data_IF_119300104997
#
_entry.id   IF_119300104997
#
_cell.length_a   1.000
_cell.length_b   1.000
_cell.length_c   1.000
_cell.angle_alpha   90.00
_cell.angle_beta   90.00
_cell.angle_gamma   90.00
#
_symmetry.space_group_name_H-M   'P 1'
#
loop_
_entity.id
_entity.type
_entity.pdbx_description
1 polymer ?
#
# COMPACT_ATOMS: atom_id res chain seq x y z
N UNK A 1 6.79 -8.78 -15.68
CA UNK A 1 5.71 -9.25 -15.12
C UNK A 1 4.78 -8.14 -14.75
N UNK A 2 3.63 -8.76 -14.58
CA UNK A 2 2.55 -8.10 -13.58
C UNK A 2 3.43 -8.03 -11.71
N UNK A 3 2.72 -6.74 -11.17
CA UNK A 3 3.60 -6.79 -9.53
C UNK A 3 2.76 -6.30 -9.09
N UNK A 4 2.90 -7.03 -7.39
CA UNK A 4 2.04 -6.74 -6.50
C UNK A 4 2.46 -6.37 -5.15
N UNK A 5 2.40 -5.22 -4.92
CA UNK A 5 2.60 -4.43 -3.56
C UNK A 5 1.54 -5.12 -2.59
N UNK A 6 2.15 -5.53 -1.29
CA UNK A 6 1.04 -6.00 -0.26
C UNK A 6 2.00 -5.16 0.71
N UNK A 7 0.62 -4.88 1.34
CA UNK A 7 1.06 -3.82 2.55
C UNK A 7 0.27 -3.48 3.67
N UNK A 8 0.86 -4.40 4.83
CA UNK A 8 -0.07 -4.21 6.21
C UNK A 8 0.13 -2.83 6.97
N UNK A 9 -0.69 -2.81 7.26
CA UNK A 9 -0.50 -1.62 7.77
C UNK A 9 -1.52 -0.95 9.88
N UNK A 10 -0.53 -0.98 10.34
CA UNK A 10 -0.82 -0.98 11.80
C UNK A 10 -1.27 0.92 12.09
N UNK A 11 -2.38 1.25 11.95
CA UNK A 11 -2.41 2.78 12.05
C UNK A 11 -2.17 3.20 13.40
N UNK A 12 -1.13 4.20 13.92
CA UNK A 12 -1.53 4.78 15.37
C UNK A 12 -1.69 6.12 15.12
N UNK A 13 -2.42 6.60 14.27
CA UNK A 13 -3.13 7.85 14.08
C UNK A 13 -4.43 7.57 12.87
N UNK A 14 -5.08 7.64 13.21
CA UNK A 14 -6.51 7.62 12.66
C UNK A 14 -6.66 8.65 12.09
N UNK A 15 -6.86 9.83 11.96
CA UNK A 15 -7.06 11.56 11.88
C UNK A 15 -5.86 11.56 10.32
N UNK A 16 -4.95 11.52 10.84
CA UNK A 16 -3.72 12.16 9.83
C UNK A 16 -4.01 10.41 8.81
N UNK A 17 -4.23 9.45 9.17
CA UNK A 17 -4.39 8.58 7.95
C UNK A 17 -5.71 8.80 7.00
N UNK A 18 -6.42 9.24 7.70
CA UNK A 18 -7.37 9.87 6.49
C UNK A 18 -7.23 10.42 6.00
N UNK A 19 -6.36 11.26 6.37
CA UNK A 19 -5.84 12.37 4.97
C UNK A 19 -5.06 12.12 4.21
N UNK A 20 -4.12 10.95 4.61
CA UNK A 20 -3.03 10.31 3.72
C UNK A 20 -4.27 9.21 2.40
N UNK A 21 -5.62 8.68 3.28
CA UNK A 21 -6.20 7.63 2.16
C UNK A 21 -7.01 8.84 1.21
N UNK A 22 -6.84 9.71 1.75
CA UNK A 22 -7.54 10.91 0.44
C UNK A 22 -6.99 10.81 -0.57
N UNK A 23 -5.44 10.81 -0.62
CA UNK A 23 -4.41 11.07 -1.57
C UNK A 23 -4.07 10.18 -2.22
N UNK A 24 -3.90 9.03 -1.54
CA UNK A 24 -3.15 8.17 -1.86
C UNK A 24 -3.56 7.20 -3.47
N UNK A 25 -5.26 7.12 -3.51
CA UNK A 25 -5.53 6.39 -4.85
C UNK A 25 -5.50 7.43 -5.93
N UNK A 26 -5.41 8.53 -5.92
CA UNK A 26 -5.12 9.08 -7.53
C UNK A 26 -3.63 9.27 -8.09
N UNK A 27 -2.53 9.56 -6.77
CA UNK A 27 -1.20 8.76 -7.21
C UNK A 27 -1.06 7.54 -7.51
N UNK A 28 -1.56 6.50 -7.14
CA UNK A 28 -1.45 5.05 -7.12
C UNK A 28 -2.07 4.46 -8.32
N UNK A 29 -3.34 5.55 -8.88
CA UNK A 29 -3.69 5.18 -10.37
C UNK A 29 -2.96 5.60 -11.55
N UNK A 30 -2.40 7.32 -11.40
CA UNK A 30 -1.81 8.01 -12.07
C UNK A 30 -0.58 7.05 -12.38
N UNK A 31 0.08 6.18 -11.35
CA UNK A 31 1.15 5.34 -11.98
C UNK A 31 0.66 3.66 -12.58
N UNK A 32 -0.28 3.53 -12.57
CA UNK A 32 -1.50 2.70 -13.13
C UNK A 32 -1.69 1.75 -12.54
N UNK A 33 -1.92 1.42 -11.45
CA UNK A 33 -1.82 0.81 -9.72
C UNK A 33 -3.20 0.62 -10.09
N UNK A 34 -3.76 -0.58 -9.71
CA UNK A 34 -4.84 -0.90 -9.37
C UNK A 34 -5.05 -1.55 -7.97
N UNK A 35 -5.95 -1.24 -7.26
CA UNK A 35 -6.37 -2.27 -5.59
C UNK A 35 -6.77 -3.47 -5.56
N UNK A 36 -6.53 -3.92 -5.22
CA UNK A 36 -7.76 -5.38 -5.44
C UNK A 36 -7.71 -5.70 -3.83
N UNK A 37 -6.96 -5.17 -3.45
CA UNK A 37 -7.72 -5.14 -1.47
C UNK A 37 -7.11 -4.12 -1.06
N UNK A 38 -8.21 -3.61 0.18
CA UNK A 38 -7.78 -2.42 1.15
C UNK A 38 -8.45 -2.51 2.18
N UNK A 39 -8.28 -2.65 2.90
CA UNK A 39 -8.30 -3.25 4.35
C UNK A 39 -9.91 -4.06 4.82
N UNK A 40 -9.95 -4.87 4.08
CA UNK A 40 -11.38 -5.93 3.74
C UNK A 40 -10.72 -6.95 5.31
N UNK A 41 -12.11 -7.77 5.50
CA UNK A 41 -11.51 -9.02 6.25
C UNK A 41 -10.38 -9.85 5.83
N UNK A 42 -9.28 -9.86 6.91
CA UNK A 42 -8.21 -10.71 7.23
C UNK A 42 -8.47 -11.75 7.62
N UNK A 43 -8.50 -12.80 7.27
CA UNK A 43 -8.52 -14.09 8.28
C UNK A 43 -7.12 -14.92 7.88
N UNK A 44 -6.45 -15.33 8.87
CA UNK A 44 -4.91 -16.21 9.20
C UNK A 44 -5.37 -17.55 9.46
N UNK A 45 -5.26 -18.57 7.90
CA UNK A 45 -5.72 -19.56 7.70
C UNK A 45 -4.59 -21.09 8.51
N UNK A 46 -3.18 -20.21 8.41
CA UNK A 46 -1.85 -20.49 8.99
C UNK A 46 -0.77 -20.04 9.37
N UNK A 47 0.33 -20.11 10.53
CA UNK A 47 1.24 -19.07 10.90
C UNK A 47 1.07 -18.23 12.01
N UNK A 48 1.67 -17.63 12.57
CA UNK A 48 1.61 -17.02 13.73
C UNK A 48 1.63 -15.66 13.50
N UNK A 49 1.00 -15.07 12.79
CA UNK A 49 1.17 -13.85 12.03
C UNK A 49 -0.40 -13.23 12.57
N UNK A 50 -0.21 -12.07 13.12
CA UNK A 50 -1.73 -11.00 12.95
C UNK A 50 -1.42 -9.72 12.25
N UNK A 51 -1.77 -9.95 11.26
CA UNK A 51 -1.69 -8.25 10.42
C UNK A 51 -2.82 -7.48 10.16
N UNK A 52 -2.43 -6.44 10.41
CA UNK A 52 -3.46 -5.28 10.94
C UNK A 52 -4.16 -5.04 9.49
N UNK A 53 -4.15 -4.12 8.88
CA UNK A 53 -4.69 -3.01 7.73
C UNK A 53 -4.13 -3.94 6.59
N UNK A 54 -4.55 -4.81 5.89
CA UNK A 54 -3.92 -5.40 4.74
C UNK A 54 -3.97 -4.79 3.43
N UNK A 55 -3.31 -4.16 2.59
CA UNK A 55 -3.66 -3.77 1.14
C UNK A 55 -3.01 -4.35 0.27
N UNK A 56 -3.72 -4.83 -0.98
CA UNK A 56 -3.14 -5.30 -2.15
C UNK A 56 -3.08 -4.88 -3.18
N UNK A 57 -1.94 -3.99 -4.28
CA UNK A 57 -1.70 -3.47 -5.21
C UNK A 57 -1.71 -4.46 -6.18
N UNK A 58 -1.64 -3.84 -7.66
CA UNK A 58 -1.13 -4.50 -8.93
C UNK A 58 -1.02 -3.32 -9.83
N UNK A 59 0.42 -4.13 -10.38
CA UNK A 59 0.53 -2.75 -11.29
C UNK A 59 0.98 -3.68 -12.29
N UNK A 60 1.33 -2.70 -13.80
CA UNK A 60 1.57 -3.99 -14.87
C UNK A 60 3.30 -3.94 -14.59
N UNK A 61 3.96 -3.80 -14.20
CA UNK A 61 5.74 -4.59 -13.77
C UNK A 61 6.05 -3.75 -12.30
N UNK A 62 7.20 -4.68 -12.34
CA UNK A 62 7.98 -4.12 -11.19
C UNK A 62 8.62 -2.42 -11.19
N UNK A 63 8.96 -2.21 -12.38
CA UNK A 63 9.21 -0.94 -12.59
C UNK A 63 8.09 -0.27 -12.57
N UNK A 64 6.62 -0.28 -12.99
CA UNK A 64 5.86 0.60 -12.68
C UNK A 64 5.66 0.80 -11.47
N UNK A 65 5.50 -0.26 -10.25
CA UNK A 65 5.73 -0.06 -8.85
C UNK A 65 6.99 0.47 -7.99
N UNK A 66 7.73 0.68 -8.72
CA UNK A 66 9.30 1.07 -8.00
C UNK A 66 9.27 2.87 -8.78
N UNK A 67 8.53 3.42 -9.82
CA UNK A 67 8.26 4.76 -10.40
C UNK A 67 6.79 4.93 -8.98
N UNK A 68 5.69 4.30 -8.99
CA UNK A 68 5.10 5.06 -8.21
C UNK A 68 5.83 5.12 -6.64
N UNK A 69 6.68 4.06 -6.06
CA UNK A 69 6.76 4.36 -4.87
C UNK A 69 7.69 5.77 -4.91
N UNK A 70 8.90 5.73 -5.78
CA UNK A 70 10.03 6.91 -5.82
C UNK A 70 9.65 8.43 -6.36
N UNK A 71 8.05 8.24 -7.22
CA UNK A 71 7.74 9.29 -7.37
C UNK A 71 7.39 11.07 -6.76
N UNK A 72 7.84 11.94 -6.50
CA UNK A 72 7.63 13.32 -5.78
C UNK A 72 5.95 13.25 -5.07
N UNK A 73 5.25 12.88 -6.11
CA UNK A 73 3.94 12.63 -5.81
C UNK A 73 3.63 12.17 -4.54
N UNK A 74 3.76 10.76 -4.22
CA UNK A 74 4.20 9.64 -4.00
C UNK A 74 4.71 9.88 -2.70
N UNK A 75 5.90 10.86 -2.57
CA UNK A 75 6.81 11.32 -1.11
C UNK A 75 6.30 11.67 -0.15
N UNK A 76 5.37 13.09 -0.23
CA UNK A 76 4.71 13.39 0.62
C UNK A 76 3.78 12.67 1.37
N UNK A 77 2.50 12.13 0.52
CA UNK A 77 1.48 11.21 0.97
C UNK A 77 2.34 10.26 1.70
N UNK A 78 3.73 9.36 1.29
CA UNK A 78 4.53 8.24 2.10
C UNK A 78 4.69 8.66 3.61
N UNK A 79 5.24 10.36 3.00
CA UNK A 79 5.64 11.09 4.74
C UNK A 79 4.74 11.15 5.98
N UNK A 80 3.27 11.37 5.13
CA UNK A 80 2.15 11.67 5.74
C UNK A 80 1.76 9.84 6.90
N UNK A 81 1.95 9.22 5.87
CA UNK A 81 1.75 7.76 6.56
C UNK A 81 2.58 7.42 7.24
N UNK A 82 4.17 7.35 7.25
CA UNK A 82 5.24 7.30 7.97
C UNK A 82 4.90 7.97 9.31
N UNK A 83 4.00 8.98 9.86
CA UNK A 83 3.74 9.91 10.65
C UNK A 83 2.59 8.72 11.33
N UNK A 84 1.53 8.58 10.48
CA UNK A 84 0.10 7.63 11.25
C UNK A 84 0.19 6.26 11.21
N UNK A 85 1.15 5.59 10.82
CA UNK A 85 0.98 3.83 10.77
C UNK A 85 2.69 3.59 11.43
N UNK A 86 2.54 2.36 11.68
CA UNK A 86 3.88 1.50 11.47
C UNK A 86 3.01 0.33 10.41
N UNK A 87 4.01 0.57 9.17
CA UNK A 87 4.34 -0.46 8.01
C UNK A 87 5.13 -1.55 7.69
N UNK A 88 4.17 -2.72 7.22
CA UNK A 88 5.20 -3.14 6.79
C UNK A 88 4.96 -3.29 5.01
N UNK A 89 6.19 -3.32 4.31
CA UNK A 89 5.51 -3.33 2.57
C UNK A 89 6.66 -3.47 1.89
N UNK A 90 5.93 -4.47 0.86
CA UNK A 90 7.24 -5.12 0.21
C UNK A 90 6.23 -5.15 -1.43
N UNK A 91 6.87 -5.83 -2.68
CA UNK A 91 6.45 -6.24 -3.49
C UNK A 91 6.65 -7.37 -4.12
N UNK A 92 6.39 -7.83 -4.97
CA UNK A 92 6.47 -9.48 -5.29
C UNK A 92 6.39 -9.30 -6.70
N UNK A 93 6.85 -9.77 -7.70
CA UNK A 93 6.69 -10.10 -9.51
C UNK A 93 5.55 -11.46 -9.33
N UNK A 94 4.48 -10.83 -10.32
CA UNK A 94 3.75 -12.53 -10.45
C UNK A 94 3.90 -13.12 -11.78
N UNK A 95 3.61 -13.96 -11.73
CA UNK A 95 3.64 -15.44 -12.63
C UNK A 95 2.73 -14.81 -13.92
#
# INVERSE_FOLDING_TARGET
MTAYVIIDIKVTDPELYAQYRELAPDIVRAFGGKYLARGGKTEVFEGNVSPNRTVVLQFDSMERAREWLDSDAYREARKMRHKSTVTRMFVVEGI
#
